data_IF_600256269903
#
_entry.id   IF_600256269903
#
_cell.length_a   1.000
_cell.length_b   1.000
_cell.length_c   1.000
_cell.angle_alpha   90.00
_cell.angle_beta   90.00
_cell.angle_gamma   90.00
#
_symmetry.space_group_name_H-M   'P 1'
#
loop_
_entity.id
_entity.type
_entity.pdbx_description
1 polymer ?
#
# COMPACT_ATOMS: atom_id res chain seq x y z
N UNK A 1 17.14 9.72 1.36
CA UNK A 1 16.30 9.31 1.88
C UNK A 1 15.68 8.68 0.44
N UNK A 2 15.54 7.40 0.35
CA UNK A 2 14.71 7.24 -0.76
C UNK A 2 13.36 7.21 -1.07
N UNK A 3 12.47 6.83 -1.48
CA UNK A 3 10.51 6.45 -2.13
C UNK A 3 10.83 5.42 -0.86
N UNK A 4 9.41 5.92 -0.01
CA UNK A 4 8.88 4.51 0.58
C UNK A 4 7.13 5.38 0.77
N UNK A 5 6.54 3.99 0.30
CA UNK A 5 4.83 4.44 1.02
C UNK A 5 4.45 4.56 2.13
N UNK A 6 3.49 5.07 2.38
CA UNK A 6 2.65 5.57 3.72
C UNK A 6 2.22 3.64 4.15
N UNK A 7 2.06 3.84 5.54
CA UNK A 7 1.33 2.46 5.85
C UNK A 7 1.29 2.28 7.37
N UNK A 8 0.70 1.20 8.11
CA UNK A 8 0.97 0.69 8.99
C UNK A 8 1.59 -0.65 9.01
N UNK A 9 2.50 -0.69 10.08
CA UNK A 9 3.18 -2.02 10.37
C UNK A 9 3.06 -2.68 11.56
N UNK A 10 2.64 -3.18 11.85
CA UNK A 10 2.15 -4.18 13.23
C UNK A 10 3.85 -4.97 13.81
N UNK A 11 4.30 -4.14 15.17
CA UNK A 11 5.47 -4.58 15.41
C UNK A 11 5.29 -5.26 17.00
N UNK A 12 5.57 -6.44 16.84
CA UNK A 12 5.22 -7.25 17.95
C UNK A 12 6.10 -6.78 19.10
N UNK A 13 6.04 -6.46 20.25
CA UNK A 13 6.45 -6.26 21.38
C UNK A 13 6.34 -6.78 22.24
N UNK A 14 7.84 -7.76 23.02
CA UNK A 14 8.05 -8.85 23.78
C UNK A 14 8.51 -8.32 25.30
N UNK A 15 7.48 -8.36 26.36
CA UNK A 15 8.47 -8.46 27.18
C UNK A 15 8.85 -9.30 28.52
N UNK A 16 9.41 -10.05 28.27
CA UNK A 16 9.51 -11.16 29.48
C UNK A 16 10.40 -10.55 31.00
N UNK A 17 9.89 -11.01 31.71
CA UNK A 17 10.77 -10.94 33.43
C UNK A 17 10.94 -11.95 34.00
N UNK A 18 11.74 -12.13 34.11
CA UNK A 18 12.70 -13.11 34.98
C UNK A 18 12.98 -12.40 36.28
N UNK A 19 12.68 -13.20 38.03
CA UNK A 19 12.90 -12.93 38.60
C UNK A 19 14.66 -12.89 38.74
N UNK A 20 15.25 -12.07 39.31
CA UNK A 20 16.65 -12.18 39.48
C UNK A 20 17.43 -12.87 40.33
N UNK A 21 16.94 -13.35 41.39
CA UNK A 21 17.37 -13.86 42.71
C UNK A 21 16.95 -15.68 42.35
N UNK A 22 16.70 -16.19 41.13
CA UNK A 22 16.86 -17.11 40.15
C UNK A 22 16.12 -18.26 40.80
N UNK A 23 14.67 -18.49 41.42
CA UNK A 23 14.31 -19.22 42.07
C UNK A 23 13.20 -19.85 40.55
N UNK A 24 12.50 -21.07 40.75
CA UNK A 24 11.74 -21.61 39.67
C UNK A 24 10.42 -21.19 39.52
N UNK A 25 10.20 -19.90 39.99
CA UNK A 25 9.04 -19.05 39.11
C UNK A 25 9.25 -19.04 37.75
N UNK A 26 8.02 -19.27 37.08
CA UNK A 26 8.31 -18.93 35.30
C UNK A 26 8.04 -17.65 35.46
N UNK A 27 9.06 -17.19 34.16
CA UNK A 27 8.92 -15.90 33.81
C UNK A 27 7.41 -15.62 33.98
N UNK A 28 7.20 -14.17 33.47
CA UNK A 28 6.07 -13.63 33.20
C UNK A 28 6.55 -12.62 31.93
N UNK A 29 5.68 -13.46 30.97
CA UNK A 29 5.37 -13.07 29.62
C UNK A 29 4.37 -12.01 29.30
N UNK A 30 4.69 -11.12 28.46
CA UNK A 30 3.28 -10.09 27.75
C UNK A 30 4.15 -10.25 26.61
N UNK A 31 2.85 -10.47 25.76
CA UNK A 31 3.15 -9.97 24.03
C UNK A 31 1.90 -8.88 23.61
N UNK A 32 2.18 -7.75 22.94
CA UNK A 32 1.43 -6.87 22.64
C UNK A 32 1.88 -6.56 21.27
N UNK A 33 0.88 -6.29 20.11
CA UNK A 33 0.84 -6.19 18.63
C UNK A 33 0.85 -4.18 18.86
N UNK A 34 1.71 -3.72 18.96
CA UNK A 34 1.48 -2.20 18.26
C UNK A 34 1.41 -1.94 17.10
N UNK A 35 0.62 -0.89 16.61
CA UNK A 35 0.75 -0.41 15.22
C UNK A 35 1.35 0.89 15.12
N UNK A 36 1.83 1.28 14.23
CA UNK A 36 3.18 2.09 13.95
C UNK A 36 2.78 2.71 12.71
N UNK A 37 2.72 3.78 12.24
CA UNK A 37 2.62 4.84 11.15
C UNK A 37 4.28 4.74 10.42
N UNK A 38 4.36 4.03 9.40
CA UNK A 38 5.01 4.81 8.38
C UNK A 38 4.39 5.97 7.33
N UNK A 39 5.46 7.26 7.64
CA UNK A 39 5.31 8.38 6.68
C UNK A 39 5.62 7.96 5.65
N UNK A 40 4.61 8.73 5.23
CA UNK A 40 5.05 8.94 3.28
C UNK A 40 6.63 10.14 3.26
N UNK A 41 7.42 9.44 2.28
CA UNK A 41 8.78 10.11 2.03
C UNK A 41 9.06 9.87 0.58
N UNK A 42 9.43 11.04 0.24
CA UNK A 42 10.43 11.12 -1.29
C UNK A 42 8.88 11.36 -2.42
N UNK A 43 8.85 10.68 -3.44
CA UNK A 43 8.14 10.41 -4.57
C UNK A 43 7.22 9.10 -4.08
N UNK A 44 6.28 9.30 -4.24
CA UNK A 44 5.29 7.88 -4.25
C UNK A 44 4.39 7.70 -5.01
N UNK A 45 4.21 6.66 -5.53
CA UNK A 45 3.31 5.72 -6.62
C UNK A 45 2.09 5.44 -6.05
N UNK A 46 0.57 6.18 -7.06
CA UNK A 46 -0.54 5.79 -6.19
C UNK A 46 -1.17 3.94 -6.00
N UNK A 47 -0.47 3.46 -7.15
CA UNK A 47 0.02 2.01 -7.21
C UNK A 47 0.66 1.12 -5.99
N UNK A 48 1.46 1.94 -5.09
CA UNK A 48 2.09 1.75 -4.04
C UNK A 48 1.45 2.17 -2.98
N UNK A 49 0.66 2.54 -3.24
CA UNK A 49 -0.19 3.15 -1.60
C UNK A 49 -1.41 2.20 -1.45
N UNK A 50 -1.45 1.85 0.31
CA UNK A 50 -2.66 1.01 0.98
C UNK A 50 -3.93 1.84 0.73
N UNK A 51 -5.05 1.53 -0.40
CA UNK A 51 -6.22 2.05 -0.30
C UNK A 51 -7.13 2.30 0.39
N UNK A 52 -7.79 3.46 1.12
CA UNK A 52 -8.84 3.30 2.23
C UNK A 52 -10.04 2.66 1.62
N UNK A 53 -10.44 2.71 0.02
CA UNK A 53 -11.17 2.12 -0.29
C UNK A 53 -11.57 2.50 -1.93
N UNK A 54 -11.75 1.34 -2.81
CA UNK A 54 -11.99 1.79 -4.08
C UNK A 54 -13.27 1.11 -4.56
N UNK A 55 -13.46 1.28 -5.78
CA UNK A 55 -14.66 1.19 -6.79
C UNK A 55 -14.07 0.86 -8.21
N UNK A 56 -14.30 0.39 -8.69
CA UNK A 56 -14.30 0.12 -10.58
C UNK A 56 -15.63 -0.46 -11.47
N UNK A 57 -15.85 -0.07 -12.31
CA UNK A 57 -16.91 -0.53 -13.27
C UNK A 57 -17.04 -1.80 -13.84
N UNK A 58 -15.71 -2.46 -14.08
CA UNK A 58 -15.42 -3.78 -14.64
C UNK A 58 -14.31 -4.27 -13.67
N UNK A 59 -14.39 -5.59 -13.06
CA UNK A 59 -13.04 -6.77 -12.36
C UNK A 59 -12.56 -5.16 -11.15
N UNK A 60 -11.77 -5.64 -10.26
CA UNK A 60 -11.01 -4.78 -9.40
C UNK A 60 -10.23 -4.20 -10.62
N UNK A 61 -9.59 -2.90 -9.34
CA UNK A 61 -8.41 -1.86 -9.86
C UNK A 61 -7.23 -2.65 -9.72
N UNK A 62 -6.72 -2.34 -11.23
CA UNK A 62 -5.21 -2.96 -11.20
C UNK A 62 -3.84 -2.17 -10.89
N UNK A 63 -3.23 -2.59 -10.50
CA UNK A 63 -1.58 -2.03 -9.86
C UNK A 63 -0.79 -1.92 -10.44
N UNK A 64 -0.09 -1.22 -10.70
CA UNK A 64 1.01 -1.69 -12.55
C UNK A 64 0.74 -2.18 -13.59
N UNK A 65 -0.83 -2.35 -13.72
CA UNK A 65 -1.15 -3.09 -15.41
C UNK A 65 -2.92 -2.23 -15.46
N UNK A 66 -2.59 -2.79 -16.79
CA UNK A 66 -3.91 -2.24 -17.45
C UNK A 66 -5.21 -3.12 -16.32
N UNK A 67 -6.78 -2.65 -16.77
CA UNK A 67 -7.74 -3.33 -16.10
C UNK A 67 -7.61 -4.21 -17.68
N UNK A 68 -8.07 -5.34 -16.93
CA UNK A 68 -7.73 -6.71 -18.21
C UNK A 68 -9.12 -7.40 -18.47
N UNK A 69 -9.91 -8.20 -17.43
CA UNK A 69 -10.81 -8.57 -17.53
C UNK A 69 -11.67 -8.62 -16.37
N UNK A 70 -12.54 -9.25 -15.37
CA UNK A 70 -13.12 -9.91 -14.53
C UNK A 70 -11.99 -9.83 -13.14
N UNK A 71 -11.02 -10.65 -13.96
CA UNK A 71 -10.07 -11.16 -12.44
C UNK A 71 -9.57 -9.73 -12.19
N UNK A 72 -8.36 -10.41 -10.91
CA UNK A 72 -7.28 -9.39 -10.30
C UNK A 72 -6.16 -10.21 -11.21
N UNK A 73 -5.33 -8.76 -11.34
CA UNK A 73 -4.10 -9.23 -11.88
C UNK A 73 -3.93 -9.64 -13.15
N UNK A 74 -5.14 -9.46 -14.13
CA UNK A 74 -5.23 -10.41 -15.38
C UNK A 74 -4.59 -9.58 -16.58
N UNK A 75 -4.45 -8.32 -16.29
CA UNK A 75 -4.25 -7.49 -17.04
C UNK A 75 -2.50 -7.02 -17.50
N UNK A 76 -2.48 -6.38 -18.70
CA UNK A 76 -1.41 -6.02 -19.23
C UNK A 76 -0.07 -4.86 -18.94
N UNK A 77 1.33 -4.86 -19.42
CA UNK A 77 1.69 -3.38 -19.04
C UNK A 77 0.91 -2.01 -19.36
N UNK A 78 0.88 -1.28 -18.68
CA UNK A 78 0.14 0.01 -18.75
C UNK A 78 0.98 0.45 -19.89
N UNK A 79 0.41 1.01 -20.88
CA UNK A 79 0.39 1.65 -22.35
C UNK A 79 -0.68 2.85 -22.38
N UNK A 80 -0.40 3.96 -23.20
CA UNK A 80 -1.03 5.03 -23.29
C UNK A 80 0.25 5.78 -24.88
N UNK A 81 -0.84 5.54 -25.77
CA UNK A 81 -0.29 5.92 -27.07
C UNK A 81 1.19 5.35 -27.28
N UNK A 82 0.89 4.25 -27.21
CA UNK A 82 2.16 3.11 -27.28
C UNK A 82 3.43 3.16 -26.45
N UNK A 83 3.30 4.57 -25.76
CA UNK A 83 4.03 4.49 -24.79
C UNK A 83 3.75 3.70 -23.27
N UNK A 84 4.91 2.66 -23.04
CA UNK A 84 4.49 1.68 -21.27
C UNK A 84 5.02 2.45 -20.50
N UNK A 85 4.15 2.40 -19.31
CA UNK A 85 4.18 3.11 -17.95
C UNK A 85 4.44 1.95 -17.04
N UNK A 86 5.70 2.06 -16.38
CA UNK A 86 6.05 0.92 -15.41
C UNK A 86 4.95 1.03 -14.02
N UNK A 87 4.72 1.93 -13.46
CA UNK A 87 3.79 2.23 -12.52
C UNK A 87 2.28 3.24 -12.64
N UNK A 88 1.20 2.49 -12.25
CA UNK A 88 -0.13 3.73 -12.45
C UNK A 88 -1.68 2.91 -11.99
N UNK A 89 -2.50 2.87 -12.18
CA UNK A 89 -3.65 2.54 -11.76
C UNK A 89 -4.39 2.14 -12.97
N UNK A 90 -5.01 0.54 -13.62
CA UNK A 90 -5.98 0.19 -14.66
C UNK A 90 -7.04 0.40 -13.99
N UNK A 91 -7.88 1.04 -14.14
CA UNK A 91 -9.08 1.05 -14.21
C UNK A 91 -10.33 0.95 -15.20
N UNK A 92 -11.37 0.69 -15.07
CA UNK A 92 -12.83 0.81 -15.94
C UNK A 92 -13.82 1.46 -14.98
N UNK A 93 -14.45 3.10 -15.98
CA UNK A 93 -15.07 3.80 -15.66
C UNK A 93 -16.54 3.53 -15.53
N UNK A 94 -17.24 3.67 -14.71
CA UNK A 94 -17.16 4.36 -13.22
C UNK A 94 -15.92 3.81 -12.34
N UNK A 95 -14.92 4.37 -11.60
CA UNK A 95 -14.26 4.16 -10.84
C UNK A 95 -13.36 5.19 -9.72
N UNK A 96 -13.10 4.96 -8.68
CA UNK A 96 -12.68 5.36 -7.48
C UNK A 96 -11.54 5.31 -6.95
N UNK A 97 -10.25 5.59 -6.31
CA UNK A 97 -9.48 4.91 -5.49
C UNK A 97 -9.03 6.24 -4.64
N UNK A 98 -9.02 5.89 -3.51
CA UNK A 98 -9.21 6.48 -2.00
C UNK A 98 -7.60 6.30 -1.23
N UNK A 99 -6.94 7.13 -1.18
CA UNK A 99 -5.73 7.53 -0.48
C UNK A 99 -5.55 8.27 0.69
N UNK A 100 -4.91 7.87 1.76
CA UNK A 100 -4.68 8.90 2.90
C UNK A 100 -3.32 9.37 2.45
N UNK A 101 -2.82 10.35 2.21
CA UNK A 101 -1.55 11.71 1.63
C UNK A 101 -1.22 11.88 3.02
N UNK A 102 -1.58 11.51 4.72
CA UNK A 102 -0.84 12.15 5.67
C UNK A 102 -0.93 13.20 5.89
N UNK A 103 -1.16 13.94 5.11
CA UNK A 103 -1.30 15.77 5.27
C UNK A 103 0.56 16.06 4.49
N UNK A 104 1.32 15.19 4.20
CA UNK A 104 2.92 15.52 3.69
C UNK A 104 2.69 15.59 2.18
N UNK A 105 1.77 14.88 0.93
CA UNK A 105 1.72 15.22 -0.36
C UNK A 105 1.86 16.88 -0.70
N UNK A 106 2.13 17.53 -1.63
CA UNK A 106 2.11 18.44 -1.87
C UNK A 106 1.92 18.81 -3.25
N UNK A 107 1.87 17.59 -4.45
CA UNK A 107 2.25 17.40 -5.83
C UNK A 107 1.44 16.12 -6.27
N UNK A 108 0.32 16.72 -7.54
CA UNK A 108 -0.12 15.32 -7.54
C UNK A 108 0.11 15.38 -8.97
N UNK A 109 0.72 14.05 -9.65
CA UNK A 109 1.33 14.28 -11.62
C UNK A 109 0.69 12.63 -11.68
N UNK A 110 -0.19 12.90 -13.04
CA UNK A 110 -0.52 11.60 -13.55
C UNK A 110 -0.94 11.63 -15.49
N UNK A 111 0.06 10.53 -15.92
CA UNK A 111 -0.84 10.59 -17.37
C UNK A 111 -1.93 9.86 -16.99
N UNK A 112 -2.93 10.39 -18.13
CA UNK A 112 -4.39 10.00 -18.74
C UNK A 112 -4.50 9.58 -19.87
N UNK A 113 -4.93 8.17 -19.69
CA UNK A 113 -5.37 7.69 -21.25
C UNK A 113 -6.03 6.41 -21.29
N UNK A 114 -6.76 5.93 -22.43
CA UNK A 114 -7.24 4.90 -22.81
C UNK A 114 -5.97 3.83 -22.66
N UNK A 115 -6.11 2.72 -22.10
CA UNK A 115 -4.56 1.99 -22.39
C UNK A 115 -4.86 0.91 -24.18
N UNK A 116 -4.01 0.91 -24.91
CA UNK A 116 -3.39 0.68 -25.90
C UNK A 116 -4.53 -0.45 -26.06
#
# INVERSE_FOLDING_TARGET
>A
AGDQPGGTVEVPVVVTYAHPAGGSTPPVHVEEVVRVSTPLHGTVYASDQPFLGESNGFGPVERDQSNGEAGGQDGKPLTIGGTVYAKGLGMNAPGQVRIDLQGRCTRFEAHVGVDD
#
